data_IF_285277758564
#
_entry.id   IF_285277758564
#
_cell.length_a   1.000
_cell.length_b   1.000
_cell.length_c   1.000
_cell.angle_alpha   90.00
_cell.angle_beta   90.00
_cell.angle_gamma   90.00
#
_symmetry.space_group_name_H-M   'P 1'
#
loop_
_entity.id
_entity.type
_entity.pdbx_description
1 polymer ?
#
# COMPACT_ATOMS: atom_id res chain seq x y z
N UNK A 1 -7.76 16.15 -17.78
CA UNK A 1 -7.36 14.83 -18.07
C UNK A 1 -6.57 14.02 -18.67
N UNK A 2 -6.77 14.87 -20.07
CA UNK A 2 -5.65 14.19 -21.28
C UNK A 2 -3.75 14.28 -20.37
N UNK A 3 -3.45 15.13 -19.45
CA UNK A 3 -1.92 15.05 -18.65
C UNK A 3 -2.23 14.18 -17.84
N UNK A 4 -2.99 14.00 -17.23
CA UNK A 4 -3.11 12.96 -16.10
C UNK A 4 -3.00 11.30 -17.07
N UNK A 5 -3.46 11.21 -18.34
CA UNK A 5 -3.37 10.06 -19.10
C UNK A 5 -1.53 9.96 -19.62
N UNK A 6 -1.08 10.64 -20.41
CA UNK A 6 0.05 11.06 -20.29
C UNK A 6 1.20 10.40 -19.21
N UNK A 7 0.30 10.93 -18.01
CA UNK A 7 1.60 10.68 -16.45
C UNK A 7 1.25 9.05 -16.62
N UNK A 8 0.30 8.48 -16.50
CA UNK A 8 0.05 6.90 -16.57
C UNK A 8 0.77 5.94 -17.77
N UNK A 9 0.81 6.74 -19.56
CA UNK A 9 1.65 6.21 -20.31
C UNK A 9 3.35 6.31 -19.64
N UNK A 10 3.26 7.30 -19.59
CA UNK A 10 4.75 7.43 -18.80
C UNK A 10 5.45 6.56 -18.08
N UNK A 11 4.69 6.63 -16.67
CA UNK A 11 4.87 5.29 -15.94
C UNK A 11 4.61 3.82 -16.60
N UNK A 12 4.26 3.62 -17.60
CA UNK A 12 3.91 2.36 -18.00
C UNK A 12 5.67 2.37 -19.16
N UNK A 13 5.46 2.94 -19.47
CA UNK A 13 7.25 3.63 -20.59
C UNK A 13 8.18 2.92 -19.47
N UNK A 14 7.91 3.81 -18.26
CA UNK A 14 9.39 3.44 -17.61
C UNK A 14 9.55 2.08 -17.09
N UNK A 15 8.33 1.37 -16.75
CA UNK A 15 8.43 0.19 -16.00
C UNK A 15 8.85 -0.79 -17.35
N UNK A 16 8.23 -0.55 -18.25
CA UNK A 16 8.69 -1.58 -19.65
C UNK A 16 10.17 -1.31 -20.55
N UNK A 17 10.58 -0.47 -19.72
CA UNK A 17 12.49 0.41 -20.66
C UNK A 17 13.04 -0.64 -19.07
N UNK A 18 12.93 -1.19 -18.64
CA UNK A 18 13.55 -1.43 -16.81
C UNK A 18 14.29 -2.44 -17.06
N UNK A 19 16.15 -2.70 -17.17
CA UNK A 19 16.15 -3.78 -17.44
C UNK A 19 15.89 -5.04 -16.82
N UNK A 20 16.15 -6.53 -17.46
CA UNK A 20 15.41 -7.71 -17.20
C UNK A 20 15.67 -7.94 -15.56
N UNK A 21 17.19 -7.54 -15.23
CA UNK A 21 17.27 -7.74 -13.79
C UNK A 21 16.63 -7.07 -12.79
N UNK A 22 15.62 -6.37 -13.04
CA UNK A 22 14.69 -5.11 -12.07
C UNK A 22 13.08 -5.63 -12.08
N UNK A 23 13.20 -6.52 -13.03
CA UNK A 23 11.84 -7.19 -13.50
C UNK A 23 11.18 -7.83 -12.35
N UNK A 24 10.28 -7.98 -11.67
CA UNK A 24 9.49 -9.08 -11.21
C UNK A 24 9.42 -10.26 -11.45
N UNK A 25 9.93 -11.24 -10.97
CA UNK A 25 9.56 -12.93 -11.29
C UNK A 25 8.44 -12.91 -10.33
N UNK A 26 7.46 -13.64 -11.08
CA UNK A 26 6.12 -14.87 -10.28
C UNK A 26 7.14 -16.20 -10.53
N UNK A 27 6.60 -16.45 -8.83
CA UNK A 27 7.54 -17.49 -8.73
C UNK A 27 6.09 -18.46 -7.58
N UNK A 28 5.61 -19.60 -7.93
CA UNK A 28 4.90 -20.77 -7.36
C UNK A 28 5.40 -21.38 -5.88
N UNK A 29 4.86 -20.99 -4.94
CA UNK A 29 5.54 -22.47 -3.98
C UNK A 29 4.46 -23.72 -4.16
N UNK A 30 5.07 -24.74 -2.87
CA UNK A 30 4.43 -26.13 -3.04
C UNK A 30 3.29 -26.04 -2.99
N UNK A 31 2.68 -24.85 -2.63
CA UNK A 31 0.86 -25.11 -2.13
C UNK A 31 0.31 -24.27 -3.53
N UNK A 32 1.10 -23.64 -4.72
CA UNK A 32 0.36 -23.40 -5.65
C UNK A 32 0.12 -21.74 -5.76
N UNK A 33 0.42 -21.33 -4.41
CA UNK A 33 0.40 -19.94 -4.29
C UNK A 33 1.42 -18.96 -5.13
N UNK A 34 0.68 -18.23 -5.79
CA UNK A 34 2.02 -16.81 -6.36
C UNK A 34 2.72 -15.95 -5.46
N UNK A 35 3.80 -16.09 -5.61
CA UNK A 35 4.75 -15.04 -4.74
C UNK A 35 5.20 -14.24 -6.28
N UNK A 36 5.41 -12.87 -5.72
CA UNK A 36 6.57 -12.10 -6.37
C UNK A 36 7.79 -11.80 -6.10
N UNK A 37 8.71 -11.98 -6.51
CA UNK A 37 10.15 -12.06 -5.98
C UNK A 37 11.12 -10.93 -7.11
N UNK A 38 12.31 -10.32 -6.61
CA UNK A 38 13.14 -9.66 -7.19
C UNK A 38 14.57 -10.08 -7.12
N UNK A 39 15.17 -9.42 -7.58
CA UNK A 39 16.32 -9.69 -7.07
C UNK A 39 17.21 -9.25 -5.99
N UNK A 40 16.65 -7.82 -5.83
CA UNK A 40 17.05 -7.23 -4.27
C UNK A 40 15.88 -6.92 -3.95
N UNK A 41 15.85 -6.59 -2.35
CA UNK A 41 14.74 -5.84 -2.11
C UNK A 41 14.98 -4.15 -2.08
N UNK A 42 15.53 -3.87 -2.42
CA UNK A 42 15.21 -2.64 -2.97
C UNK A 42 14.89 -2.09 -4.28
N UNK A 43 15.20 -3.54 -5.24
CA UNK A 43 13.83 -3.15 -6.09
C UNK A 43 12.56 -3.24 -5.69
N UNK A 44 12.24 -4.23 -5.19
CA UNK A 44 10.90 -4.81 -4.79
C UNK A 44 10.36 -3.47 -4.02
N UNK A 45 11.41 -2.83 -3.37
CA UNK A 45 10.58 -1.57 -2.66
C UNK A 45 10.40 -0.22 -3.51
N UNK A 46 11.18 -0.03 -4.66
CA UNK A 46 10.93 0.67 -6.05
C UNK A 46 9.72 0.03 -6.64
N UNK A 47 9.56 -0.65 -6.84
CA UNK A 47 8.18 -1.58 -7.59
C UNK A 47 7.14 -1.17 -6.73
N UNK A 48 6.88 -1.67 -5.10
CA UNK A 48 6.26 -1.09 -4.70
C UNK A 48 5.12 -0.10 -4.40
N UNK A 49 6.59 1.02 -4.26
CA UNK A 49 6.16 2.45 -4.38
C UNK A 49 5.56 2.51 -5.80
N UNK A 50 6.42 2.54 -7.24
CA UNK A 50 5.88 2.45 -7.87
C UNK A 50 3.93 2.07 -8.36
N UNK A 51 3.54 1.15 -8.00
CA UNK A 51 2.69 0.52 -8.12
C UNK A 51 1.53 1.75 -6.65
N UNK A 52 1.49 1.79 -5.87
CA UNK A 52 0.75 2.80 -5.03
C UNK A 52 0.87 4.44 -5.39
N UNK A 53 1.67 4.61 -5.97
CA UNK A 53 1.88 5.90 -7.05
C UNK A 53 1.08 6.10 -7.90
N UNK A 54 1.09 4.53 -8.63
CA UNK A 54 0.51 4.73 -10.15
C UNK A 54 -1.47 4.64 -9.86
N UNK A 55 -1.90 3.51 -8.57
CA UNK A 55 -3.17 3.19 -8.00
C UNK A 55 -3.37 4.90 -7.73
N UNK A 56 -2.80 5.69 -6.96
CA UNK A 56 -3.23 7.08 -6.99
C UNK A 56 -3.81 8.11 -7.98
N UNK A 57 -2.55 7.98 -9.07
CA UNK A 57 -2.86 8.50 -10.62
C UNK A 57 -4.30 7.89 -11.05
N UNK A 58 -4.22 6.43 -11.41
CA UNK A 58 -5.36 5.48 -11.51
C UNK A 58 -6.96 6.25 -10.65
N UNK A 59 -6.75 6.32 -9.67
CA UNK A 59 -7.89 7.15 -9.05
C UNK A 59 -8.04 8.09 -9.06
N UNK A 60 -7.65 8.73 -9.44
CA UNK A 60 -7.38 10.58 -9.85
C UNK A 60 -8.22 10.43 -11.19
N UNK A 61 -7.82 9.46 -12.10
CA UNK A 61 -8.55 9.08 -13.46
C UNK A 61 -10.08 9.36 -13.16
N UNK A 62 -10.15 8.12 -12.48
CA UNK A 62 -11.62 7.49 -12.28
C UNK A 62 -12.28 8.57 -11.88
N UNK A 63 -11.92 9.56 -11.07
CA UNK A 63 -12.63 10.63 -10.41
C UNK A 63 -12.50 11.75 -11.31
N UNK A 64 -12.18 12.38 -11.79
CA UNK A 64 -12.27 13.21 -12.81
C UNK A 64 -13.31 12.88 -13.80
N UNK A 65 -13.32 11.44 -14.33
CA UNK A 65 -14.09 10.89 -15.25
C UNK A 65 -15.57 11.24 -14.40
N UNK A 66 -15.30 10.59 -13.42
CA UNK A 66 -16.74 10.36 -12.30
C UNK A 66 -17.21 12.07 -12.62
N UNK A 67 -16.49 13.14 -12.67
CA UNK A 67 -16.69 14.57 -12.68
C UNK A 67 -17.12 14.79 -13.77
N UNK A 68 -16.42 14.61 -15.03
CA UNK A 68 -17.19 15.00 -16.31
C UNK A 68 -18.03 14.09 -17.02
N UNK A 69 -18.23 13.11 -16.51
CA UNK A 69 -20.10 12.41 -17.50
C UNK A 69 -20.95 13.21 -16.37
N UNK A 70 -20.97 13.69 -15.31
CA UNK A 70 -22.07 14.43 -14.60
C UNK A 70 -22.06 15.49 -15.37
N UNK A 71 -20.77 16.38 -15.87
CA UNK A 71 -21.14 17.82 -16.00
C UNK A 71 -21.39 17.90 -17.71
N UNK A 72 -20.73 16.88 -18.53
CA UNK A 72 -21.09 16.56 -19.61
C UNK A 72 -22.29 16.50 -20.50
N UNK A 73 -23.13 15.80 -20.16
CA UNK A 73 -24.72 15.23 -20.40
C UNK A 73 -24.67 14.68 -21.96
N UNK A 74 -24.01 14.99 -22.72
CA UNK A 74 -23.44 13.99 -23.72
C UNK A 74 -23.45 12.57 -24.20
N UNK A 75 -24.22 11.69 -24.75
CA UNK A 75 -24.27 10.43 -24.75
C UNK A 75 -22.71 9.42 -25.13
N UNK A 76 -22.46 10.45 -25.95
CA UNK A 76 -21.31 9.37 -27.19
C UNK A 76 -19.50 9.82 -26.55
N UNK A 77 -19.27 10.95 -25.10
CA UNK A 77 -18.32 10.98 -24.51
C UNK A 77 -18.61 10.32 -23.32
N UNK A 78 -20.00 9.80 -23.29
CA UNK A 78 -20.24 9.08 -21.79
C UNK A 78 -19.94 7.70 -22.45
N UNK A 79 -20.15 7.20 -23.51
CA UNK A 79 -20.18 5.61 -24.13
C UNK A 79 -18.61 5.15 -23.79
N UNK A 80 -17.55 6.37 -24.52
CA UNK A 80 -16.09 5.98 -23.92
C UNK A 80 -15.48 6.15 -23.14
N UNK A 81 -15.86 6.90 -22.10
CA UNK A 81 -15.40 6.78 -20.40
C UNK A 81 -16.40 5.56 -19.62
N UNK A 82 -16.92 5.09 -19.87
CA UNK A 82 -17.44 4.39 -19.18
C UNK A 82 -16.95 2.78 -19.65
N UNK A 83 -16.12 2.39 -21.13
CA UNK A 83 -15.82 1.45 -21.80
C UNK A 83 -14.39 1.40 -20.66
N UNK A 84 -13.71 2.35 -20.86
CA UNK A 84 -12.42 2.16 -20.12
C UNK A 84 -12.28 1.96 -18.40
N UNK A 85 -13.23 2.10 -17.49
CA UNK A 85 -13.33 2.50 -16.40
C UNK A 85 -13.28 0.99 -15.73
N UNK A 86 -13.76 -0.10 -16.16
CA UNK A 86 -13.41 -1.63 -16.09
C UNK A 86 -12.00 -1.78 -15.77
N UNK A 87 -11.33 -1.71 -16.64
CA UNK A 87 -9.93 -1.37 -17.08
C UNK A 87 -8.54 -1.12 -16.40
N UNK A 88 -9.46 0.49 -15.93
CA UNK A 88 -8.81 0.90 -14.57
C UNK A 88 -8.55 0.65 -13.28
N UNK A 89 -10.19 -0.15 -13.26
CA UNK A 89 -10.06 -1.12 -11.77
C UNK A 89 -9.72 -1.70 -12.16
N UNK A 90 -9.03 -3.14 -13.02
CA UNK A 90 -8.75 -4.18 -13.55
C UNK A 90 -7.42 -4.17 -12.74
N UNK A 91 -6.92 -2.98 -13.84
CA UNK A 91 -5.16 -2.76 -13.86
C UNK A 91 -4.69 -2.25 -12.11
N UNK A 92 -5.91 -0.96 -11.01
CA UNK A 92 -5.61 -0.93 -9.75
C UNK A 92 -5.91 -2.28 -9.18
N UNK A 93 -6.20 -3.33 -9.10
CA UNK A 93 -6.93 -4.66 -8.21
C UNK A 93 -5.36 -5.22 -8.90
N UNK A 94 -5.07 -5.66 -10.11
CA UNK A 94 -3.59 -6.16 -10.42
C UNK A 94 -2.84 -5.78 -9.11
N UNK A 95 -2.14 -4.16 -9.56
CA UNK A 95 -1.28 -3.95 -8.92
C UNK A 95 -1.29 -4.21 -7.13
N UNK A 96 -2.59 -4.02 -6.36
CA UNK A 96 -2.78 -4.55 -5.01
C UNK A 96 -2.47 -5.92 -4.99
N UNK A 97 -2.57 -6.56 -5.75
CA UNK A 97 -2.39 -8.07 -5.42
C UNK A 97 -0.64 -8.71 -5.69
N UNK A 98 -0.55 -7.17 -6.60
CA UNK A 98 1.03 -7.72 -6.72
C UNK A 98 1.95 -7.20 -5.39
N UNK A 99 1.46 -6.15 -5.08
CA UNK A 99 1.97 -5.66 -3.77
C UNK A 99 1.81 -6.44 -2.40
N UNK A 100 0.63 -7.56 -2.55
CA UNK A 100 0.29 -8.17 -1.77
C UNK A 100 1.15 -10.14 -1.72
N UNK A 101 0.83 -9.96 -2.90
CA UNK A 101 2.46 -11.06 -3.41
C UNK A 101 3.85 -10.93 -3.36
N UNK A 102 4.12 -9.35 -3.12
CA UNK A 102 5.59 -9.15 -3.19
C UNK A 102 6.00 -9.23 -1.41
N UNK A 103 4.67 -9.16 -0.73
CA UNK A 103 4.96 -8.83 0.92
C UNK A 103 6.29 -9.86 1.51
N UNK A 104 6.28 -11.59 1.20
CA UNK A 104 6.69 -12.50 1.89
C UNK A 104 8.21 -12.42 1.23
N UNK A 105 8.75 -11.75 0.08
CA UNK A 105 10.01 -11.34 -0.72
C UNK A 105 10.57 -9.82 -0.01
N UNK A 106 9.66 -9.00 0.22
CA UNK A 106 10.09 -7.86 0.60
C UNK A 106 10.47 -7.65 2.20
N UNK A 107 10.45 -8.78 3.55
CA UNK A 107 9.99 -9.11 3.97
C UNK A 107 11.34 -9.75 4.81
N UNK A 108 11.85 -10.61 3.23
CA UNK A 108 12.97 -11.71 3.50
C UNK A 108 12.54 -12.59 4.33
N UNK A 109 11.26 -13.65 3.98
CA UNK A 109 10.56 -14.76 4.79
C UNK A 109 10.81 -16.02 2.98
N UNK A 110 11.33 -15.31 1.74
CA UNK A 110 11.56 -16.29 1.21
C UNK A 110 12.75 -15.66 0.49
N UNK A 111 13.59 -16.42 -0.18
CA UNK A 111 14.86 -16.08 -1.17
C UNK A 111 14.10 -15.24 -2.77
N UNK A 112 14.89 -15.31 -3.86
CA UNK A 112 14.19 -14.94 -4.70
C UNK A 112 13.81 -16.05 -5.72
N UNK A 113 14.13 -16.90 -5.56
CA UNK A 113 13.62 -18.15 -5.88
C UNK A 113 12.52 -18.87 -5.33
N UNK A 114 11.43 -17.89 -4.84
CA UNK A 114 10.93 -17.97 -3.66
C UNK A 114 10.99 -19.25 -2.28
N UNK A 115 11.76 -20.03 -2.12
CA UNK A 115 12.00 -20.94 -1.19
C UNK A 115 11.81 -20.45 0.08
N UNK A 116 11.58 -20.69 0.88
CA UNK A 116 11.49 -20.56 2.39
C UNK A 116 13.20 -20.37 2.86
N UNK A 117 13.51 -18.91 3.47
CA UNK A 117 14.29 -18.54 4.32
C UNK A 117 14.35 -19.02 5.62
N UNK A 118 15.35 -20.00 5.82
CA UNK A 118 15.10 -20.28 7.47
C UNK A 118 15.16 -19.41 8.75
N UNK A 119 14.03 -19.22 9.24
CA UNK A 119 14.36 -18.35 10.53
C UNK A 119 15.35 -19.03 11.20
N UNK A 120 16.15 -17.95 11.79
CA UNK A 120 17.00 -18.19 12.89
C UNK A 120 16.45 -18.83 13.99
N UNK A 121 17.48 -19.39 14.50
CA UNK A 121 16.86 -20.87 16.01
C UNK A 121 16.22 -19.70 17.23
N UNK A 122 16.06 -18.81 17.43
CA UNK A 122 15.42 -17.92 18.17
C UNK A 122 13.73 -17.64 17.91
N UNK A 123 13.13 -17.73 16.53
CA UNK A 123 12.07 -17.91 15.97
C UNK A 123 11.39 -16.31 16.03
N UNK A 124 12.79 -15.43 15.98
CA UNK A 124 12.40 -13.93 15.66
C UNK A 124 12.51 -13.79 13.93
N UNK A 125 11.88 -13.34 12.93
CA UNK A 125 12.16 -12.96 11.95
C UNK A 125 12.79 -11.38 11.98
N UNK A 126 14.22 -11.35 11.85
CA UNK A 126 14.68 -10.22 11.79
C UNK A 126 14.46 -9.15 10.94
N UNK A 127 12.90 -8.84 10.68
CA UNK A 127 12.94 -7.36 9.69
C UNK A 127 13.89 -5.89 10.23
N UNK A 128 14.58 -6.18 8.40
CA UNK A 128 15.64 -5.34 8.67
C UNK A 128 14.63 -4.07 8.63
N UNK A 129 15.23 -2.74 9.32
CA UNK A 129 14.90 -1.64 9.55
C UNK A 129 14.32 -1.14 7.84
N UNK A 130 15.07 -1.08 7.14
CA UNK A 130 14.85 -0.57 5.60
C UNK A 130 13.34 -1.63 5.47
N UNK A 131 13.60 -2.65 4.79
CA UNK A 131 12.28 -3.37 4.58
C UNK A 131 11.24 -2.99 5.60
N UNK A 132 10.95 -2.73 6.47
CA UNK A 132 9.85 -2.06 7.14
C UNK A 132 9.54 -1.13 6.64
N UNK A 133 10.02 0.19 6.74
CA UNK A 133 9.82 1.26 6.69
C UNK A 133 9.35 1.55 5.29
N UNK A 134 10.38 1.18 4.50
CA UNK A 134 10.27 0.98 2.75
C UNK A 134 8.80 0.62 2.29
N UNK A 135 8.07 -0.31 3.12
CA UNK A 135 7.19 -0.73 3.29
C UNK A 135 5.45 -0.28 3.37
N UNK A 136 5.56 0.52 4.87
CA UNK A 136 4.90 1.24 5.31
C UNK A 136 3.67 1.58 4.32
N UNK A 137 4.42 2.83 3.46
CA UNK A 137 3.79 4.08 2.82
C UNK A 137 2.86 3.21 2.07
N UNK A 138 3.39 2.24 0.83
CA UNK A 138 2.75 1.75 0.21
C UNK A 138 1.26 0.71 0.54
N UNK A 139 1.63 -0.24 1.78
CA UNK A 139 0.75 -1.20 2.69
C UNK A 139 -0.06 0.12 2.95
N UNK A 140 0.32 0.98 3.94
CA UNK A 140 -1.33 1.97 4.22
C UNK A 140 -2.14 2.45 3.50
N UNK A 141 -1.27 2.87 2.06
CA UNK A 141 -1.93 3.47 0.76
C UNK A 141 -3.12 2.54 0.35
N UNK A 142 -2.76 1.70 0.60
CA UNK A 142 -3.59 -0.22 -0.04
C UNK A 142 -4.68 0.33 1.16
N UNK A 143 -4.40 -0.25 2.11
CA UNK A 143 -5.50 -0.63 2.91
C UNK A 143 -6.40 0.78 3.61
N UNK A 144 -6.34 1.87 2.78
CA UNK A 144 -7.04 3.17 3.26
C UNK A 144 -7.74 3.36 1.57
N UNK A 145 -7.00 2.98 0.57
CA UNK A 145 -7.33 3.23 -0.82
C UNK A 145 -8.86 2.96 -0.91
N UNK A 146 -9.58 1.62 -0.74
CA UNK A 146 -11.03 1.33 -0.62
C UNK A 146 -11.46 0.22 -1.94
N UNK A 147 -10.39 0.25 -2.14
CA UNK A 147 -10.23 -0.54 -3.36
C UNK A 147 -9.93 -2.27 -3.28
N UNK A 148 -9.38 -2.41 -1.80
CA UNK A 148 -8.42 -3.97 -1.48
C UNK A 148 -9.51 -4.64 -1.34
N UNK A 149 -9.90 -5.65 -1.21
CA UNK A 149 -10.45 -6.89 -0.93
C UNK A 149 -10.44 -7.03 0.44
N UNK A 150 -11.53 -7.42 1.45
CA UNK A 150 -11.32 -7.20 2.92
C UNK A 150 -10.06 -8.01 3.65
N UNK A 151 -9.87 -9.67 2.76
CA UNK A 151 -8.81 -10.64 3.00
C UNK A 151 -7.36 -9.43 2.51
N UNK A 152 -7.24 -8.97 1.64
CA UNK A 152 -6.16 -7.88 1.14
C UNK A 152 -5.75 -6.93 2.28
N UNK A 153 -6.48 -6.52 2.42
CA UNK A 153 -6.73 -5.34 3.98
C UNK A 153 -6.59 -6.13 4.93
N UNK A 154 -6.84 -6.81 5.44
CA UNK A 154 -6.72 -7.98 6.38
C UNK A 154 -4.93 -8.10 6.80
N UNK A 155 -4.43 -8.92 5.53
CA UNK A 155 -3.10 -9.48 5.34
C UNK A 155 -2.14 -8.08 5.51
N UNK A 156 -2.44 -6.63 4.78
CA UNK A 156 -1.81 -5.56 4.71
C UNK A 156 -1.51 -4.85 6.38
N UNK A 157 -2.66 -4.71 7.05
CA UNK A 157 -2.42 -4.52 8.12
C UNK A 157 -1.91 -5.02 9.24
N UNK A 158 -2.06 -6.54 9.05
CA UNK A 158 -1.37 -7.66 9.83
C UNK A 158 0.18 -7.26 9.81
N UNK A 159 0.62 -6.80 8.67
CA UNK A 159 1.70 -6.61 7.94
C UNK A 159 2.62 -4.76 8.56
N UNK A 160 1.67 -4.59 8.42
CA UNK A 160 2.03 -3.08 9.38
C UNK A 160 2.18 -3.28 11.03
N UNK A 161 1.08 -3.95 11.89
CA UNK A 161 0.96 -3.69 12.99
C UNK A 161 2.51 -4.74 13.19
N UNK A 162 2.41 -5.74 12.34
CA UNK A 162 4.08 -6.11 12.75
C UNK A 162 5.21 -5.65 12.70
N UNK A 163 5.75 -4.99 11.60
CA UNK A 163 6.18 -3.77 11.82
C UNK A 163 6.49 -2.66 12.65
N UNK A 164 5.13 -2.03 12.93
CA UNK A 164 4.92 -1.05 14.05
C UNK A 164 5.93 -1.76 15.39
N UNK A 165 5.32 -3.85 15.79
CA UNK A 165 5.97 -3.30 17.30
C UNK A 165 7.14 -4.41 16.94
N UNK A 166 7.80 -4.95 15.90
CA UNK A 166 9.08 -5.36 15.76
C UNK A 166 9.96 -4.08 15.51
N UNK A 167 9.94 -3.46 14.79
CA UNK A 167 10.95 -2.09 14.42
C UNK A 167 10.50 -1.00 15.66
N UNK A 168 9.73 -0.53 15.85
CA UNK A 168 9.06 0.27 17.27
C UNK A 168 8.38 1.62 15.97
N UNK A 169 8.21 1.20 15.07
CA UNK A 169 7.74 2.19 14.00
C UNK A 169 6.19 2.77 14.52
N UNK A 170 5.58 3.57 15.29
CA UNK A 170 4.37 3.93 16.34
C UNK A 170 3.60 4.62 14.84
N UNK A 171 3.75 4.86 13.54
CA UNK A 171 2.97 5.80 12.68
C UNK A 171 2.61 4.16 11.88
N UNK A 172 3.44 2.85 12.30
CA UNK A 172 2.83 1.86 11.52
C UNK A 172 1.87 1.14 12.20
N UNK A 173 1.59 1.58 13.49
CA UNK A 173 0.58 0.80 14.22
C UNK A 173 -0.76 1.43 14.15
N UNK A 174 -0.19 2.56 13.82
CA UNK A 174 -1.62 3.67 14.26
C UNK A 174 -1.99 3.38 12.63
N UNK A 175 -1.44 2.85 11.24
CA UNK A 175 -2.26 2.88 10.14
C UNK A 175 -2.77 1.41 10.37
N UNK A 176 -2.03 0.75 11.11
CA UNK A 176 -2.95 -0.92 10.72
C UNK A 176 -4.06 -1.03 11.83
N UNK A 177 -4.81 0.21 12.33
CA UNK A 177 -5.48 0.69 13.30
C UNK A 177 -5.22 0.00 14.64
N UNK A 178 -4.53 -0.50 15.16
CA UNK A 178 -4.32 -0.46 16.41
C UNK A 178 -3.54 0.86 17.83
N UNK A 179 -3.25 1.43 16.73
CA UNK A 179 -2.98 2.85 16.95
C UNK A 179 -4.12 4.04 17.32
N UNK A 180 -5.45 3.41 17.92
CA UNK A 180 -6.21 3.97 18.77
C UNK A 180 -5.32 4.41 20.01
N UNK A 181 -4.10 4.90 20.28
CA UNK A 181 -3.83 5.60 21.55
C UNK A 181 -4.36 6.85 21.78
N UNK A 182 -5.29 6.72 23.00
CA UNK A 182 -5.82 7.61 23.88
C UNK A 182 -5.17 8.90 24.28
N UNK A 183 -5.02 9.72 22.93
CA UNK A 183 -4.61 11.40 22.11
C UNK A 183 -6.18 12.29 22.82
N UNK A 184 -7.03 11.54 22.94
CA UNK A 184 -7.97 12.07 23.51
C UNK A 184 -8.58 12.40 25.24
N UNK A 185 -7.77 11.28 25.69
CA UNK A 185 -7.83 10.83 27.08
C UNK A 185 -7.15 11.72 28.10
N UNK A 186 -5.87 11.96 27.51
CA UNK A 186 -5.09 13.30 28.44
C UNK A 186 -5.70 14.57 28.28
N UNK A 187 -6.62 14.90 27.64
CA UNK A 187 -7.05 16.68 27.63
C UNK A 187 -7.49 16.86 28.24
N UNK A 188 -8.44 15.58 28.67
CA UNK A 188 -9.84 16.46 29.80
C UNK A 188 -9.16 16.03 30.85
N UNK A 189 -8.18 15.85 31.55
CA UNK A 189 -8.17 15.73 32.63
C UNK A 189 -6.78 17.32 33.86
N UNK A 190 -7.12 17.93 32.51
CA UNK A 190 -6.21 19.49 33.66
C UNK A 190 -6.82 20.37 33.21
N UNK A 191 -7.86 20.49 33.89
CA UNK A 191 -8.16 22.12 34.79
C UNK A 191 -9.63 22.28 35.43
N UNK A 192 -9.32 21.73 36.84
CA UNK A 192 -10.14 22.05 37.48
C UNK A 192 -8.96 22.94 38.40
N UNK A 193 -9.08 24.59 37.94
CA UNK A 193 -8.69 25.52 38.78
C UNK A 193 -9.74 25.45 39.65
N UNK A 194 -9.64 24.97 40.91
CA UNK A 194 -10.18 25.74 42.24
C UNK A 194 -10.31 26.83 42.41
N UNK A 195 -10.46 27.99 41.97
CA UNK A 195 -10.87 29.31 42.73
C UNK A 195 -11.40 29.43 43.97
N UNK A 196 -10.49 29.11 45.16
CA UNK A 196 -10.68 30.31 46.60
C UNK A 196 -11.08 31.25 46.41
N UNK A 197 -12.07 31.63 46.92
CA UNK A 197 -13.18 32.99 47.35
C UNK A 197 -12.08 33.11 48.75
N UNK A 198 -11.32 34.55 48.52
CA UNK A 198 -11.16 34.91 49.58
C UNK A 198 -11.44 35.63 50.60
N UNK A 199 -12.93 35.70 51.32
CA UNK A 199 -13.95 36.48 52.09
C UNK A 199 -13.03 37.23 52.91
N UNK A 200 -12.62 38.54 53.00
CA UNK A 200 -12.39 39.31 54.45
C UNK A 200 -13.51 40.57 54.43
#
# INVERSE_FOLDING_TARGET
MEDAKLVDLDFAEWSQGLPDNWLPLIVYTQTHESLMTYQQISIAAIWNYYRAVRIILLKVILRLRGILTTAVGEFRVYSELLQEEPMILESIQEMITDVCRSIPFAFGHVDAMGNPIPTSSEGKLHIRAFQGYSMVWPLWYISSCGLATPEQSHQVRTVLARVGSTLGIKLALILAGEGQVDYLSHTAQGDTIVREETTV
#
